data_IF_231068687387
#
_entry.id   IF_231068687387
#
_cell.length_a   1.000
_cell.length_b   1.000
_cell.length_c   1.000
_cell.angle_alpha   90.00
_cell.angle_beta   90.00
_cell.angle_gamma   90.00
#
_symmetry.space_group_name_H-M   'P 1'
#
loop_
_entity.id
_entity.type
_entity.pdbx_description
1 polymer ?
#
# COMPACT_ATOMS: atom_id res chain seq x y z
N UNK A 1 -5.36 -0.66 1.53
CA UNK A 1 -4.28 -0.34 1.00
C UNK A 1 -3.79 -1.62 1.11
N UNK A 2 -2.59 -2.03 -0.23
CA UNK A 2 -1.96 -3.04 -0.67
C UNK A 2 -0.78 -3.37 -0.49
N UNK A 3 0.09 -2.02 0.04
CA UNK A 3 1.48 -2.43 -0.17
C UNK A 3 1.82 -0.99 0.28
N UNK A 4 2.80 -1.17 1.28
CA UNK A 4 3.61 -0.18 1.75
C UNK A 4 5.58 -0.17 1.29
N UNK A 5 5.54 0.95 0.75
CA UNK A 5 7.26 1.16 0.90
C UNK A 5 8.52 0.78 1.41
N UNK A 6 7.46 0.70 3.09
CA UNK A 6 8.76 0.07 4.02
C UNK A 6 8.44 -0.96 4.62
N UNK A 7 7.53 -1.32 4.56
CA UNK A 7 6.87 -2.91 5.34
C UNK A 7 6.17 -4.12 3.98
N UNK A 8 6.46 -3.80 2.89
CA UNK A 8 5.97 -4.31 2.09
C UNK A 8 4.70 -4.73 1.75
N UNK A 9 3.64 -6.04 1.14
CA UNK A 9 2.71 -6.24 0.98
C UNK A 9 2.02 -6.21 1.89
N UNK A 10 0.47 -6.15 1.97
CA UNK A 10 -0.77 -6.23 3.27
C UNK A 10 -0.86 -8.06 2.49
N UNK A 11 -1.00 -8.75 2.90
CA UNK A 11 -0.97 -10.19 1.89
C UNK A 11 -2.68 -10.37 2.78
N UNK A 12 -3.42 -10.07 3.40
CA UNK A 12 -4.62 -10.07 4.04
C UNK A 12 -5.28 -9.28 3.27
N UNK A 13 -5.14 -8.10 2.50
CA UNK A 13 -5.98 -7.36 1.92
C UNK A 13 -5.60 -7.87 0.10
N UNK A 14 -4.52 -8.98 -0.09
CA UNK A 14 -4.76 -9.54 -1.25
C UNK A 14 -5.75 -10.93 -1.29
N UNK A 15 -5.53 -11.47 0.01
CA UNK A 15 -6.52 -12.34 -0.03
C UNK A 15 -8.03 -12.25 0.06
N UNK A 16 -8.20 -11.25 0.66
CA UNK A 16 -9.61 -10.65 0.27
C UNK A 16 -10.16 -10.03 -1.00
N UNK A 17 -9.62 -9.96 -1.55
CA UNK A 17 -9.68 -9.37 -3.11
C UNK A 17 -9.84 -10.67 -3.87
N UNK A 18 -8.79 -11.59 -3.74
CA UNK A 18 -9.04 -13.11 -4.35
C UNK A 18 -10.03 -13.55 -3.84
N UNK A 19 -11.05 -13.72 -2.59
CA UNK A 19 -11.82 -14.04 -2.36
C UNK A 19 -12.96 -13.94 -2.72
N UNK A 20 -13.47 -12.49 -3.09
CA UNK A 20 -14.66 -12.16 -3.40
C UNK A 20 -14.65 -11.45 -4.77
N UNK A 21 -15.67 -11.37 -5.87
CA UNK A 21 -15.81 -10.92 -7.10
C UNK A 21 -15.78 -9.79 -7.32
N UNK A 22 -14.72 -8.96 -7.32
CA UNK A 22 -14.61 -7.74 -7.29
C UNK A 22 -12.71 -7.36 -8.12
N UNK A 23 -13.15 -6.17 -8.56
CA UNK A 23 -11.98 -5.40 -9.95
C UNK A 23 -11.47 -4.51 -9.11
N UNK A 24 -10.39 -3.95 -9.27
CA UNK A 24 -9.66 -3.07 -9.08
C UNK A 24 -10.03 -1.86 -10.25
N UNK A 25 -10.19 -0.81 -9.93
CA UNK A 25 -10.77 0.05 -11.13
C UNK A 25 -9.66 1.51 -11.03
N UNK A 26 -9.19 1.88 -9.75
CA UNK A 26 -7.53 2.68 -9.57
C UNK A 26 -6.71 2.36 -8.71
N UNK A 27 -5.18 2.83 -8.79
CA UNK A 27 -4.65 3.01 -7.36
C UNK A 27 -4.05 4.43 -7.36
N UNK A 28 -4.03 4.34 -6.08
CA UNK A 28 -3.22 5.89 -5.47
C UNK A 28 -2.23 5.25 -5.30
N UNK A 29 -1.09 6.49 -4.33
CA UNK A 29 -0.26 6.41 -4.03
C UNK A 29 0.28 7.76 -2.78
N UNK A 30 -0.09 7.22 -1.41
CA UNK A 30 -0.03 8.58 -0.47
C UNK A 30 0.96 8.12 0.31
N UNK A 31 1.37 9.40 0.40
CA UNK A 31 2.79 9.96 1.00
C UNK A 31 2.78 9.62 2.83
N UNK A 32 2.55 9.13 3.30
CA UNK A 32 2.45 9.23 4.84
C UNK A 32 3.37 10.03 5.37
N UNK A 33 2.69 10.88 6.32
CA UNK A 33 3.40 12.06 6.89
C UNK A 33 2.81 11.76 8.37
N UNK A 34 4.17 11.53 9.11
CA UNK A 34 3.87 11.91 10.37
C UNK A 34 3.61 13.20 10.91
N UNK A 35 2.59 13.56 11.49
CA UNK A 35 2.48 14.82 12.57
C UNK A 35 2.44 14.64 13.52
N UNK A 36 3.33 15.68 14.66
CA UNK A 36 2.95 15.77 16.09
C UNK A 36 1.65 17.29 16.17
N UNK A 37 1.08 16.81 17.23
CA UNK A 37 -0.35 17.45 17.79
C UNK A 37 -0.71 17.33 19.18
N UNK A 38 -1.21 18.60 19.22
CA UNK A 38 -1.62 18.15 20.70
C UNK A 38 -3.04 19.48 20.65
N UNK A 39 -3.78 19.58 21.94
CA UNK A 39 -5.13 20.04 22.26
C UNK A 39 -4.79 21.72 22.01
N UNK A 40 -5.94 22.05 21.65
CA UNK A 40 -5.59 23.95 21.33
C UNK A 40 -4.77 24.90 21.69
N UNK A 41 -5.39 24.37 23.05
CA UNK A 41 -4.98 25.01 24.75
C UNK A 41 -3.61 24.72 25.23
N UNK A 42 -2.68 23.60 24.57
CA UNK A 42 -1.60 23.34 24.97
C UNK A 42 -0.39 23.56 23.71
N UNK A 43 0.56 23.11 24.57
CA UNK A 43 2.17 24.04 24.06
C UNK A 43 3.29 22.59 24.06
N UNK A 44 4.01 22.97 23.12
CA UNK A 44 5.14 21.95 23.16
C UNK A 44 5.64 21.68 24.33
N UNK A 45 6.14 22.69 25.30
CA UNK A 45 6.84 22.82 26.69
C UNK A 45 5.58 22.06 27.56
N UNK A 46 4.56 21.92 27.45
CA UNK A 46 3.48 21.35 28.25
C UNK A 46 3.94 19.57 28.46
N UNK A 47 4.34 19.41 27.04
CA UNK A 47 4.06 18.16 26.52
C UNK A 47 4.67 16.89 27.40
N UNK A 48 4.48 16.06 27.72
CA UNK A 48 5.68 14.67 28.50
C UNK A 48 5.33 13.44 28.15
N UNK A 49 3.87 13.15 27.50
CA UNK A 49 3.76 11.55 26.48
C UNK A 49 3.34 12.22 25.08
N UNK A 50 3.63 11.15 24.43
CA UNK A 50 3.42 11.20 22.71
C UNK A 50 2.42 10.08 22.34
N UNK A 51 1.42 9.92 22.22
CA UNK A 51 0.75 8.61 21.86
C UNK A 51 0.84 8.27 20.04
N UNK A 52 0.48 7.47 19.79
CA UNK A 52 0.38 6.87 18.41
C UNK A 52 0.94 4.94 17.80
N UNK A 53 0.14 4.64 17.05
CA UNK A 53 0.10 3.07 16.96
C UNK A 53 1.90 3.17 17.27
N UNK A 54 1.98 2.02 17.25
CA UNK A 54 3.64 1.30 17.82
C UNK A 54 4.47 1.55 16.30
N UNK A 55 3.95 0.95 15.09
CA UNK A 55 4.73 1.33 13.96
C UNK A 55 4.96 2.90 13.63
N UNK A 56 4.10 4.05 14.12
CA UNK A 56 4.48 5.09 14.14
C UNK A 56 5.07 5.56 14.95
N UNK A 57 5.51 5.41 16.02
CA UNK A 57 6.12 5.99 17.20
C UNK A 57 7.44 5.24 16.21
N UNK A 58 7.51 3.97 15.86
CA UNK A 58 8.99 3.59 15.84
C UNK A 58 9.62 4.15 14.69
N UNK A 59 8.34 4.65 13.50
CA UNK A 59 9.18 5.46 12.25
C UNK A 59 9.27 6.60 12.76
N UNK A 60 8.88 7.16 13.97
CA UNK A 60 9.41 8.61 14.65
C UNK A 60 10.56 8.22 15.58
N UNK A 61 11.60 7.40 15.66
CA UNK A 61 12.47 7.23 16.13
C UNK A 61 13.39 8.38 16.84
N UNK A 62 14.08 8.97 15.80
CA UNK A 62 15.07 10.05 15.40
C UNK A 62 14.57 11.36 16.52
N UNK A 63 13.27 11.42 16.15
CA UNK A 63 12.08 12.43 17.07
C UNK A 63 12.22 12.64 18.66
N UNK A 64 12.01 11.33 18.76
CA UNK A 64 12.23 10.73 20.28
C UNK A 64 13.57 10.87 20.85
N UNK A 65 15.03 10.66 19.85
CA UNK A 65 15.70 10.42 20.66
C UNK A 65 16.29 12.16 21.07
N UNK A 66 16.23 12.86 20.05
CA UNK A 66 16.18 14.27 20.28
C UNK A 66 15.64 15.05 21.16
N UNK A 67 14.41 14.11 21.55
CA UNK A 67 13.48 14.91 22.74
C UNK A 67 13.03 13.71 23.73
N UNK A 68 14.30 13.56 24.50
CA UNK A 68 14.23 12.39 25.82
C UNK A 68 13.03 12.63 26.73
N UNK A 69 12.59 14.09 26.99
CA UNK A 69 11.66 14.54 28.06
C UNK A 69 10.44 13.65 27.02
N UNK A 70 9.91 13.62 26.12
CA UNK A 70 8.70 13.24 26.05
C UNK A 70 8.73 11.54 25.36
N UNK A 71 8.00 11.14 26.46
CA UNK A 71 7.74 9.45 26.50
C UNK A 71 6.92 9.06 25.08
N UNK A 72 7.36 8.44 24.12
CA UNK A 72 6.54 7.64 23.68
C UNK A 72 5.57 6.42 24.27
N UNK A 73 4.35 6.77 24.00
CA UNK A 73 3.42 5.47 24.34
C UNK A 73 2.24 5.20 23.48
N UNK A 74 2.06 3.56 23.31
CA UNK A 74 1.79 3.00 22.40
C UNK A 74 -0.15 3.03 22.66
N UNK A 75 -0.01 3.33 21.14
CA UNK A 75 -2.07 3.22 21.08
C UNK A 75 -2.46 2.54 19.88
N UNK A 76 -3.98 2.34 20.16
CA UNK A 76 -4.50 1.02 19.37
C UNK A 76 -4.18 2.03 17.91
N UNK A 77 -4.47 3.10 17.39
CA UNK A 77 -4.28 3.10 15.77
C UNK A 77 -3.26 4.75 16.42
N UNK A 78 -3.12 5.45 14.94
CA UNK A 78 -2.77 6.91 14.94
C UNK A 78 -4.01 8.09 15.03
N UNK A 79 -5.37 7.60 14.32
CA UNK A 79 -6.12 8.41 14.19
C UNK A 79 -7.12 8.37 16.03
N UNK A 80 -7.52 7.21 16.58
CA UNK A 80 -7.92 7.03 17.68
C UNK A 80 -6.63 7.53 18.69
N UNK A 81 -5.41 7.92 18.24
CA UNK A 81 -4.53 8.25 19.15
C UNK A 81 -4.87 10.41 19.53
N UNK A 82 -5.09 10.51 18.28
CA UNK A 82 -5.50 12.18 17.79
C UNK A 82 -6.17 12.38 18.37
N UNK A 83 -7.66 11.03 18.21
CA UNK A 83 -9.12 11.88 18.70
C UNK A 83 -8.83 11.60 20.39
N UNK A 84 -8.10 10.77 21.31
CA UNK A 84 -8.58 10.41 22.70
C UNK A 84 -7.87 12.06 22.93
N UNK A 85 -6.89 12.87 22.24
CA UNK A 85 -6.48 13.94 23.09
C UNK A 85 -7.27 15.13 22.94
N UNK A 86 -8.51 14.86 22.34
CA UNK A 86 -9.82 16.06 22.62
C UNK A 86 -10.28 15.71 23.15
N UNK A 87 -11.09 14.20 23.34
CA UNK A 87 -12.07 13.78 24.21
C UNK A 87 -11.58 14.17 25.83
N UNK A 88 -10.17 13.86 25.95
CA UNK A 88 -10.00 13.90 27.32
C UNK A 88 -9.58 14.89 27.51
N UNK A 89 -8.87 15.69 26.81
CA UNK A 89 -8.84 17.31 26.83
C UNK A 89 -7.75 17.70 27.47
N UNK A 90 -6.49 16.86 27.31
CA UNK A 90 -5.19 16.24 28.14
C UNK A 90 -4.25 17.19 27.54
N UNK A 91 -3.68 18.21 28.64
CA UNK A 91 -2.85 19.22 27.62
C UNK A 91 -1.50 18.90 28.09
N UNK A 92 -1.19 17.70 28.51
CA UNK A 92 0.35 17.53 28.71
C UNK A 92 0.95 16.33 27.79
N UNK A 93 -0.06 15.59 27.21
CA UNK A 93 -0.39 14.19 26.22
C UNK A 93 -0.07 15.01 24.63
N UNK A 94 0.30 14.82 23.67
CA UNK A 94 0.47 15.07 22.07
C UNK A 94 0.18 13.62 21.60
N UNK A 95 -0.34 13.69 20.17
CA UNK A 95 -0.27 12.64 19.57
C UNK A 95 0.59 12.47 18.19
N UNK A 96 0.61 11.57 17.56
CA UNK A 96 1.44 11.45 16.19
C UNK A 96 0.47 10.45 15.53
N UNK A 97 0.03 11.70 14.23
CA UNK A 97 -1.17 11.06 13.52
C UNK A 97 -1.29 11.73 11.65
N UNK A 98 -1.85 11.59 11.47
CA UNK A 98 -1.90 11.90 9.51
C UNK A 98 -2.54 13.36 9.91
N UNK A 99 -1.89 14.29 8.72
CA UNK A 99 -2.27 15.72 9.05
C UNK A 99 -4.01 15.34 8.94
N UNK A 100 -4.62 15.04 7.95
CA UNK A 100 -6.11 14.81 7.88
C UNK A 100 -6.75 14.56 9.29
N UNK A 101 -6.47 13.57 10.62
CA UNK A 101 -6.49 13.83 11.55
C UNK A 101 -6.13 15.08 12.71
N UNK A 102 -5.16 15.62 12.59
CA UNK A 102 -5.29 17.18 12.72
C UNK A 102 -6.34 18.01 12.40
N UNK A 103 -6.86 17.88 11.29
CA UNK A 103 -7.65 18.48 10.94
C UNK A 103 -9.67 18.20 11.25
N UNK A 104 -9.71 16.83 10.89
CA UNK A 104 -10.93 16.33 11.99
C UNK A 104 -10.94 16.74 12.95
N UNK A 105 -10.45 16.53 13.97
CA UNK A 105 -10.34 16.91 15.07
C UNK A 105 -10.05 17.82 15.62
N UNK A 106 -10.02 18.58 14.97
CA UNK A 106 -9.52 20.28 15.60
C UNK A 106 -8.34 20.78 16.57
N UNK A 107 -7.30 19.31 16.01
CA UNK A 107 -6.24 19.64 16.82
C UNK A 107 -4.68 20.57 16.63
N UNK A 108 -3.96 21.46 17.46
CA UNK A 108 -2.65 22.16 17.17
C UNK A 108 -1.82 21.15 16.76
N UNK A 109 -1.57 21.55 15.54
CA UNK A 109 -0.31 20.90 14.60
C UNK A 109 0.98 21.55 15.29
N UNK A 110 2.22 21.11 15.90
CA UNK A 110 3.12 21.23 16.43
C UNK A 110 4.30 20.66 15.64
N UNK A 111 4.56 20.06 15.04
CA UNK A 111 6.00 19.53 13.72
C UNK A 111 5.10 19.07 12.97
N UNK A 112 5.71 18.91 11.71
CA UNK A 112 5.23 18.06 10.73
C UNK A 112 6.61 17.16 10.14
N UNK A 113 6.21 16.68 9.67
CA UNK A 113 7.11 15.13 8.74
C UNK A 113 8.55 14.77 9.73
N UNK A 114 8.03 13.81 11.15
CA UNK A 114 8.54 13.45 11.96
C UNK A 114 8.89 11.92 11.63
N UNK A 115 8.47 11.49 10.55
CA UNK A 115 8.82 10.16 9.78
C UNK A 115 10.59 10.42 9.68
N UNK A 116 11.12 9.01 10.46
CA UNK A 116 12.49 8.79 9.99
C UNK A 116 12.78 9.17 8.32
N UNK A 117 12.05 8.18 7.67
CA UNK A 117 12.38 8.19 6.43
C UNK A 117 11.14 8.95 5.19
N UNK A 118 11.80 10.18 4.78
CA UNK A 118 10.88 10.73 3.78
C UNK A 118 10.15 9.94 2.78
N UNK A 119 10.69 9.23 2.40
CA UNK A 119 10.56 8.20 1.12
C UNK A 119 8.82 7.29 1.44
N UNK A 120 8.44 7.32 2.59
CA UNK A 120 7.30 6.72 3.02
C UNK A 120 6.29 6.91 2.27
N UNK A 121 5.22 5.52 1.07
CA UNK A 121 4.31 5.76 0.74
C UNK A 121 3.58 4.61 1.10
N UNK A 122 2.40 5.06 0.55
CA UNK A 122 1.24 3.37 0.85
C UNK A 122 0.38 3.22 -0.40
N UNK A 123 0.52 2.46 -1.14
CA UNK A 123 -0.30 2.37 -2.41
C UNK A 123 -1.70 1.75 -1.70
N UNK A 124 -2.65 2.41 -2.82
CA UNK A 124 -4.03 2.11 -1.74
C UNK A 124 -4.82 1.60 -3.70
N UNK A 125 -5.48 0.73 -3.44
CA UNK A 125 -6.47 -0.09 -4.66
C UNK A 125 -7.87 0.66 -4.35
N UNK A 126 -8.27 1.18 -4.93
CA UNK A 126 -10.11 1.50 -5.66
C UNK A 126 -10.60 -0.18 -6.39
N UNK A 127 -11.46 -0.63 -5.89
CA UNK A 127 -12.05 -1.69 -6.02
C UNK A 127 -13.90 -1.67 -6.24
N UNK A 128 -14.51 -2.49 -7.14
CA UNK A 128 -15.66 -2.07 -7.46
C UNK A 128 -16.19 -3.37 -7.71
N UNK A 129 -17.49 -3.77 -7.76
CA UNK A 129 -18.15 -4.69 -8.26
C UNK A 129 -18.26 -4.75 -9.92
N UNK A 130 -17.96 -3.35 -10.35
CA UNK A 130 -17.96 -3.51 -11.94
C UNK A 130 -16.64 -3.34 -12.34
N UNK A 131 -16.14 -3.89 -13.15
CA UNK A 131 -14.91 -3.14 -13.59
C UNK A 131 -14.80 -1.83 -14.54
N UNK A 132 -13.62 -1.20 -14.55
CA UNK A 132 -13.24 -0.05 -15.10
C UNK A 132 -13.48 -0.52 -16.82
N UNK A 133 -14.28 0.71 -17.55
CA UNK A 133 -14.25 1.16 -18.66
C UNK A 133 -12.74 1.66 -19.12
N UNK A 134 -12.07 1.38 -19.72
CA UNK A 134 -10.86 2.30 -20.21
C UNK A 134 -11.42 3.03 -21.25
N UNK A 135 -10.57 4.16 -21.37
CA UNK A 135 -10.59 5.16 -21.85
C UNK A 135 -9.87 5.63 -22.93
N UNK A 136 -9.45 5.71 -24.43
CA UNK A 136 -8.62 6.11 -25.23
C UNK A 136 -7.19 7.28 -24.77
N UNK A 137 -6.15 6.56 -25.17
CA UNK A 137 -5.04 7.39 -24.38
C UNK A 137 -4.48 7.67 -22.91
N UNK A 138 -5.02 6.53 -22.17
CA UNK A 138 -4.62 6.63 -20.81
C UNK A 138 -4.09 5.76 -20.80
N UNK A 139 -2.33 5.78 -20.36
CA UNK A 139 -1.85 4.63 -20.05
C UNK A 139 -2.56 3.68 -18.13
N UNK A 140 -2.29 2.58 -18.51
CA UNK A 140 -3.29 1.60 -17.93
C UNK A 140 -2.54 0.24 -17.24
N UNK A 141 -2.52 -0.10 -16.37
CA UNK A 141 -2.13 -1.03 -15.82
C UNK A 141 -2.84 -2.21 -15.28
N UNK A 142 -2.63 -3.28 -15.41
CA UNK A 142 -3.28 -5.00 -15.03
C UNK A 142 -3.06 -5.50 -14.22
N UNK A 143 -3.67 -5.96 -13.35
CA UNK A 143 -2.68 -6.80 -11.82
C UNK A 143 -3.48 -8.51 -12.18
N UNK A 144 -2.80 -9.30 -11.88
CA UNK A 144 -3.13 -10.84 -11.89
C UNK A 144 -2.40 -11.07 -10.81
N UNK A 145 -3.29 -12.28 -10.75
CA UNK A 145 -2.79 -13.40 -9.32
C UNK A 145 -2.88 -14.89 -10.02
N UNK A 146 -1.92 -15.62 -10.34
CA UNK A 146 -2.26 -16.93 -10.60
C UNK A 146 -1.00 -17.95 -10.11
N UNK A 147 -0.99 -19.34 -9.88
CA UNK A 147 -0.16 -20.28 -9.65
C UNK A 147 0.31 -21.01 -10.91
N UNK A 148 1.67 -21.28 -10.41
CA UNK A 148 2.09 -22.10 -11.30
C UNK A 148 1.71 -23.69 -11.44
N UNK A 149 2.13 -23.92 -12.88
CA UNK A 149 1.95 -25.56 -12.52
C UNK A 149 3.61 -26.21 -12.10
N UNK A 150 3.13 -26.92 -10.72
CA UNK A 150 4.29 -27.18 -9.96
C UNK A 150 4.98 -28.35 -10.44
N UNK A 151 6.29 -28.33 -9.83
CA UNK A 151 7.43 -29.27 -10.58
C UNK A 151 8.01 -29.23 -11.44
N UNK A 152 8.14 -28.02 -11.97
CA UNK A 152 9.14 -27.77 -13.33
C UNK A 152 10.79 -26.99 -13.21
N UNK A 153 11.81 -26.88 -12.98
CA UNK A 153 12.71 -26.36 -13.03
C UNK A 153 12.55 -24.99 -13.91
N UNK A 154 12.59 -23.54 -13.90
CA UNK A 154 12.27 -22.49 -14.64
C UNK A 154 11.01 -22.20 -14.99
N UNK A 155 10.31 -22.88 -14.39
CA UNK A 155 8.96 -22.11 -14.70
C UNK A 155 8.61 -20.80 -14.63
N UNK A 156 9.00 -20.35 -13.13
CA UNK A 156 8.62 -18.36 -13.21
C UNK A 156 9.64 -17.82 -14.22
N UNK A 157 10.65 -18.49 -14.84
CA UNK A 157 11.12 -17.51 -16.36
C UNK A 157 10.22 -17.95 -17.55
N UNK A 158 9.96 -19.23 -17.74
CA UNK A 158 8.79 -19.23 -18.90
C UNK A 158 7.60 -18.23 -18.45
N UNK A 159 6.93 -18.17 -17.22
CA UNK A 159 5.98 -17.18 -16.99
C UNK A 159 6.65 -15.48 -16.88
N UNK A 160 7.38 -15.36 -17.03
CA UNK A 160 8.06 -13.94 -17.42
C UNK A 160 8.33 -13.75 -18.79
N UNK A 161 9.01 -15.34 -19.39
CA UNK A 161 9.27 -14.89 -20.87
C UNK A 161 8.09 -14.56 -21.28
N UNK A 162 6.49 -14.87 -21.42
CA UNK A 162 5.56 -14.68 -21.50
C UNK A 162 5.42 -12.92 -21.97
N UNK A 163 5.61 -12.12 -20.69
CA UNK A 163 5.56 -10.59 -21.09
C UNK A 163 6.86 -10.28 -21.73
N UNK A 164 7.76 -10.92 -21.48
CA UNK A 164 9.12 -9.93 -21.67
C UNK A 164 9.27 -10.33 -23.43
N UNK A 165 8.90 -11.16 -24.04
CA UNK A 165 8.76 -11.86 -25.66
C UNK A 165 8.19 -10.82 -25.90
N UNK A 166 6.91 -9.99 -25.49
CA UNK A 166 6.33 -8.80 -26.05
C UNK A 166 6.07 -7.65 -25.97
N UNK A 167 7.43 -6.84 -25.19
CA UNK A 167 7.94 -5.97 -24.68
C UNK A 167 6.48 -5.38 -23.64
N UNK A 168 6.26 -5.97 -22.90
CA UNK A 168 5.24 -5.94 -21.69
C UNK A 168 5.80 -5.63 -20.33
N UNK A 169 6.03 -4.44 -19.78
CA UNK A 169 6.81 -4.24 -18.48
C UNK A 169 6.08 -4.35 -17.43
N UNK A 170 7.27 -5.07 -16.19
CA UNK A 170 6.37 -5.22 -15.51
C UNK A 170 6.69 -4.60 -14.05
N UNK A 171 5.46 -4.33 -13.76
CA UNK A 171 5.41 -2.93 -12.72
C UNK A 171 5.60 -3.79 -11.12
N UNK A 172 5.35 -4.83 -10.90
CA UNK A 172 5.14 -5.75 -9.63
C UNK A 172 5.47 -7.03 -10.08
N UNK A 173 6.16 -7.86 -9.44
CA UNK A 173 6.42 -9.35 -8.85
C UNK A 173 6.50 -9.67 -7.50
N UNK A 174 5.23 -10.09 -6.70
CA UNK A 174 5.71 -11.25 -5.76
C UNK A 174 4.80 -12.36 -5.45
N UNK A 175 5.84 -13.29 -5.24
CA UNK A 175 5.19 -14.69 -4.78
C UNK A 175 4.89 -14.71 -3.29
N UNK A 176 3.94 -15.61 -2.92
CA UNK A 176 3.79 -16.21 -1.63
C UNK A 176 3.24 -17.29 -0.92
N UNK A 177 3.82 -18.21 -0.19
CA UNK A 177 3.61 -19.79 -0.08
C UNK A 177 2.04 -19.81 -0.26
N UNK A 178 1.18 -20.37 -0.55
CA UNK A 178 -0.60 -20.71 -0.36
C UNK A 178 -0.39 -21.32 1.20
N UNK A 179 -1.28 -21.09 2.07
CA UNK A 179 -1.64 -21.09 3.43
C UNK A 179 -2.74 -22.35 3.24
N UNK A 180 -2.92 -22.66 1.89
CA UNK A 180 -3.89 -23.82 1.82
C UNK A 180 -2.93 -25.10 1.44
N UNK A 181 -2.31 -24.66 0.98
CA UNK A 181 -0.91 -25.92 -0.18
C UNK A 181 0.44 -25.99 -0.01
N UNK A 182 0.65 -26.28 1.08
CA UNK A 182 2.37 -27.09 1.22
C UNK A 182 2.70 -26.93 0.19
N UNK A 183 4.26 -25.82 0.42
CA UNK A 183 5.38 -25.64 -0.72
C UNK A 183 4.41 -25.23 -2.50
N UNK A 184 3.48 -25.21 -2.34
CA UNK A 184 2.71 -24.09 -3.64
C UNK A 184 3.05 -22.66 -2.77
N UNK A 185 3.23 -21.80 -4.05
CA UNK A 185 2.93 -20.49 -4.48
C UNK A 185 1.98 -19.42 -4.75
N UNK A 186 1.23 -18.84 -4.89
CA UNK A 186 0.80 -17.64 -5.40
C UNK A 186 1.70 -16.30 -5.19
N UNK A 187 1.35 -16.10 -7.32
CA UNK A 187 2.15 -14.72 -7.49
C UNK A 187 1.20 -13.64 -7.63
N UNK A 188 1.57 -12.36 -7.83
CA UNK A 188 0.73 -11.45 -7.62
C UNK A 188 1.46 -10.50 -8.92
N UNK A 189 1.11 -10.03 -10.11
CA UNK A 189 1.90 -9.20 -11.21
C UNK A 189 0.92 -8.36 -11.32
N UNK A 190 1.77 -7.24 -11.34
CA UNK A 190 1.39 -5.72 -11.88
C UNK A 190 1.93 -5.45 -13.49
N UNK A 191 1.52 -5.43 -14.55
CA UNK A 191 1.58 -5.46 -16.22
C UNK A 191 1.07 -3.96 -16.58
N UNK A 192 1.95 -3.51 -17.36
CA UNK A 192 1.91 -1.75 -18.23
C UNK A 192 0.99 -2.36 -19.02
N UNK A 193 -0.32 -1.86 -19.50
CA UNK A 193 -1.39 -2.14 -20.43
C UNK A 193 -1.90 -2.51 -19.89
N UNK A 194 -3.70 -2.86 -20.70
CA UNK A 194 -4.96 -3.12 -20.62
C UNK A 194 -5.05 -4.54 -21.52
N UNK A 195 -5.98 -5.62 -20.90
CA UNK A 195 -5.98 -6.48 -21.54
C UNK A 195 -7.06 -6.31 -22.80
N UNK A 196 -7.26 -5.17 -23.07
CA UNK A 196 -8.02 -4.75 -24.41
C UNK A 196 -6.87 -4.58 -25.45
N UNK A 197 -5.59 -4.36 -25.15
CA UNK A 197 -4.48 -4.46 -26.05
C UNK A 197 -3.98 -5.66 -26.46
N UNK A 198 -3.70 -5.92 -27.92
CA UNK A 198 -3.84 -7.04 -28.46
C UNK A 198 -2.43 -7.86 -27.88
N UNK A 199 -1.30 -7.43 -27.78
CA UNK A 199 0.19 -7.81 -27.24
C UNK A 199 -0.06 -8.20 -25.89
N UNK A 200 -0.79 -7.66 -24.88
CA UNK A 200 -1.07 -7.99 -23.54
C UNK A 200 -2.37 -8.74 -23.58
N UNK A 201 -3.27 -8.78 -24.29
CA UNK A 201 -4.43 -10.13 -24.56
C UNK A 201 -3.93 -11.42 -24.75
N UNK A 202 -3.12 -11.15 -25.68
CA UNK A 202 -1.91 -13.02 -26.09
C UNK A 202 -0.97 -12.95 -25.07
N UNK A 203 -0.07 -11.97 -24.36
CA UNK A 203 0.02 -12.50 -23.15
C UNK A 203 -0.34 -13.23 -22.27
N UNK A 204 -2.09 -12.46 -21.88
CA UNK A 204 -2.52 -13.04 -20.95
C UNK A 204 -3.14 -14.79 -21.14
N UNK A 205 -3.25 -14.88 -22.98
CA UNK A 205 -3.81 -16.34 -23.63
C UNK A 205 -2.77 -17.22 -22.70
N UNK A 206 -1.08 -16.66 -23.39
CA UNK A 206 -0.06 -17.71 -23.42
C UNK A 206 0.09 -17.88 -21.83
N UNK A 207 -0.25 -16.84 -20.86
CA UNK A 207 0.31 -17.28 -19.47
C UNK A 207 -0.67 -18.42 -19.09
N UNK A 208 -2.40 -18.61 -19.36
CA UNK A 208 -3.10 -19.49 -19.07
C UNK A 208 -2.77 -20.92 -19.30
N UNK A 209 -1.80 -20.89 -20.38
CA UNK A 209 -1.32 -22.49 -20.64
C UNK A 209 -0.33 -22.75 -19.69
N UNK A 210 0.22 -22.55 -19.10
CA UNK A 210 1.58 -22.25 -18.05
C UNK A 210 1.21 -22.34 -16.78
N UNK A 211 -0.32 -22.34 -16.24
CA UNK A 211 -0.65 -21.64 -14.95
C UNK A 211 -1.91 -22.48 -14.80
N UNK A 212 -1.98 -23.13 -13.10
CA UNK A 212 -3.18 -24.22 -12.50
C UNK A 212 -4.01 -23.48 -12.58
N UNK A 213 -4.09 -21.67 -11.91
CA UNK A 213 -5.17 -20.73 -11.78
C UNK A 213 -4.55 -19.19 -12.35
N UNK A 214 -5.53 -18.89 -12.61
CA UNK A 214 -5.40 -17.07 -13.13
C UNK A 214 -6.67 -16.64 -13.03
N UNK A 215 -6.59 -15.36 -12.09
CA UNK A 215 -7.29 -14.38 -12.07
C UNK A 215 -7.30 -12.78 -12.31
N UNK A 216 -7.90 -12.57 -13.25
CA UNK A 216 -7.38 -11.05 -13.36
C UNK A 216 -8.27 -10.06 -12.13
N UNK A 217 -7.52 -9.53 -11.40
CA UNK A 217 -7.74 -8.75 -10.34
C UNK A 217 -8.17 -7.26 -11.05
N UNK A 218 -7.98 -6.67 -12.36
CA UNK A 218 -8.20 -5.50 -12.50
C UNK A 218 -7.31 -4.90 -13.67
N UNK A 219 -8.13 -3.90 -14.48
CA UNK A 219 -7.32 -3.54 -15.72
C UNK A 219 -7.91 -1.99 -15.29
N UNK A 220 -7.21 -1.04 -14.65
CA UNK A 220 -7.55 0.19 -14.31
C UNK A 220 -6.10 1.24 -14.86
N UNK A 221 -6.21 2.66 -14.74
CA UNK A 221 -5.57 3.61 -14.89
C UNK A 221 -4.08 3.61 -14.40
N UNK A 222 -2.75 3.57 -14.71
CA UNK A 222 -2.29 3.72 -13.55
C UNK A 222 -1.90 5.54 -12.43
N UNK A 223 -1.71 5.29 -11.55
CA UNK A 223 -1.46 5.80 -10.15
C UNK A 223 -0.86 7.37 -10.75
N UNK A 224 -1.16 8.39 -10.47
CA UNK A 224 -0.24 9.43 -10.99
C UNK A 224 0.76 9.74 -10.07
N UNK A 225 1.89 10.04 -10.27
CA UNK A 225 3.23 9.94 -10.02
C UNK A 225 4.04 8.97 -10.63
N UNK A 226 6.22 9.16 -10.05
CA UNK A 226 6.74 8.88 -10.99
C UNK A 226 6.92 7.53 -10.03
N UNK A 227 6.27 6.70 -10.07
CA UNK A 227 6.46 5.17 -9.02
C UNK A 227 6.67 3.83 -9.79
N UNK A 228 6.56 4.05 -11.49
CA UNK A 228 6.91 3.04 -12.17
C UNK A 228 7.85 3.93 -13.25
N UNK A 229 9.01 3.22 -13.18
CA UNK A 229 9.88 3.61 -14.37
C UNK A 229 9.18 3.53 -15.85
N UNK A 230 10.07 5.16 -16.05
CA UNK A 230 9.45 5.47 -17.30
C UNK A 230 8.98 6.78 -17.21
N UNK A 231 9.88 7.70 -18.17
CA UNK A 231 9.99 9.10 -18.53
C UNK A 231 9.11 10.38 -18.17
#
# INVERSE_FOLDING_TARGET
>A
PIENSLAGSIHQNYDLLLSHSLNIIRETHLRIEHVLMCHPSSTTARLKEVRSHPQALAQCSRFFERHQRLKPVAFYDTAGAAKSIMESRTLDTGAIASMHAARLYGLKVLKRNLENEKHNYTRFLLISRTPWNPRPGVRTKCSIAFRPVLNQPGILFRILGVFSLRDIDLLKIESRPDPRSPFEYLFYLDLAGSPKEAKVAKALEHLKEVVTQYRLLGAYPMGAGKFYGGQ
#
